data_IF_181561714058
#
_entry.id   IF_181561714058
#
_cell.length_a   1.000
_cell.length_b   1.000
_cell.length_c   1.000
_cell.angle_alpha   90.00
_cell.angle_beta   90.00
_cell.angle_gamma   90.00
#
_symmetry.space_group_name_H-M   'P 1'
#
loop_
_entity.id
_entity.type
_entity.pdbx_description
1 polymer ?
#
# COMPACT_ATOMS: atom_id res chain seq x y z
N UNK A 1 68.10 -25.49 -4.98
CA UNK A 1 68.15 -24.93 -6.58
C UNK A 1 66.57 -25.18 -6.15
N UNK A 2 65.63 -23.90 -6.26
CA UNK A 2 65.39 -22.90 -6.94
C UNK A 2 64.05 -22.15 -6.78
N UNK A 3 63.80 -20.63 -7.27
CA UNK A 3 62.32 -20.26 -6.62
C UNK A 3 61.58 -20.33 -8.05
N UNK A 4 59.97 -20.16 -7.09
CA UNK A 4 59.04 -19.21 -7.88
C UNK A 4 57.87 -19.46 -7.40
N UNK A 5 56.80 -19.33 -7.33
CA UNK A 5 56.53 -17.83 -7.31
C UNK A 5 54.53 -17.47 -6.12
N UNK A 6 54.70 -17.12 -5.18
CA UNK A 6 53.56 -16.58 -4.09
C UNK A 6 52.95 -15.22 -4.50
N UNK A 7 51.92 -15.06 -5.41
CA UNK A 7 50.84 -13.72 -5.71
C UNK A 7 49.79 -14.27 -6.42
N UNK A 8 48.52 -13.75 -5.44
CA UNK A 8 47.91 -13.88 -6.49
C UNK A 8 47.00 -15.15 -6.51
N UNK A 9 45.82 -15.68 -5.42
CA UNK A 9 44.77 -14.68 -5.20
C UNK A 9 44.54 -14.01 -3.72
N UNK A 10 44.07 -13.18 -3.66
CA UNK A 10 43.54 -12.01 -2.59
C UNK A 10 42.42 -11.36 -3.22
N UNK A 11 41.19 -11.90 -3.14
CA UNK A 11 40.18 -10.64 -3.21
C UNK A 11 38.82 -11.45 -2.97
N UNK A 12 38.01 -10.73 -2.45
CA UNK A 12 36.67 -11.15 -2.19
C UNK A 12 36.40 -12.18 -1.01
N UNK A 13 36.64 -12.20 0.15
CA UNK A 13 35.99 -13.09 1.14
C UNK A 13 36.17 -12.02 2.54
N UNK A 14 35.60 -11.24 2.96
CA UNK A 14 35.77 -10.16 3.74
C UNK A 14 34.50 -8.95 3.55
N UNK A 15 33.67 -9.09 3.45
CA UNK A 15 32.43 -7.80 3.83
C UNK A 15 30.93 -8.44 5.08
N UNK A 16 31.16 -8.98 5.42
CA UNK A 16 29.75 -9.26 5.64
C UNK A 16 30.35 -9.00 7.75
N UNK A 17 31.65 -8.99 8.18
CA UNK A 17 31.68 -9.57 9.72
C UNK A 17 32.29 -8.07 10.46
N UNK A 18 32.06 -6.67 9.80
CA UNK A 18 32.26 -5.60 10.71
C UNK A 18 31.59 -4.32 11.13
N UNK A 19 30.23 -4.98 11.04
CA UNK A 19 29.01 -4.07 11.48
C UNK A 19 28.53 -4.22 13.20
N UNK A 20 29.66 -4.59 13.67
CA UNK A 20 29.12 -4.77 15.39
C UNK A 20 30.65 -4.18 16.11
N UNK A 21 30.49 -2.93 16.82
CA UNK A 21 31.09 -2.55 17.75
C UNK A 21 31.98 -1.21 17.10
N UNK A 22 31.31 -0.03 17.30
CA UNK A 22 32.17 1.47 17.77
C UNK A 22 30.90 2.00 17.54
N UNK A 23 30.67 3.22 18.75
CA UNK A 23 30.64 4.27 19.53
C UNK A 23 28.87 5.11 19.39
N UNK A 24 28.39 4.76 20.10
CA UNK A 24 27.96 6.13 20.56
C UNK A 24 28.15 7.50 20.69
N UNK A 25 27.95 7.90 19.89
CA UNK A 25 28.43 9.56 19.76
C UNK A 25 26.95 10.11 18.57
N UNK A 26 26.61 11.46 19.35
CA UNK A 26 25.36 11.73 18.24
C UNK A 26 25.46 11.44 16.82
N UNK A 27 24.24 11.44 16.10
CA UNK A 27 24.52 11.30 14.82
C UNK A 27 24.50 12.14 14.22
N UNK A 28 25.39 12.45 13.46
CA UNK A 28 25.97 13.90 12.68
C UNK A 28 24.27 14.03 11.71
N UNK A 29 24.10 15.15 11.60
CA UNK A 29 23.11 15.63 10.62
C UNK A 29 23.39 15.65 9.46
N UNK A 30 24.68 15.20 9.03
CA UNK A 30 24.86 14.39 7.55
C UNK A 30 24.54 13.30 7.63
N UNK A 31 24.62 12.47 8.39
CA UNK A 31 24.21 11.22 8.69
C UNK A 31 22.58 10.82 8.39
N UNK A 32 22.13 11.61 8.98
CA UNK A 32 20.62 11.42 9.13
C UNK A 32 20.17 11.70 7.58
N UNK A 33 20.51 12.77 7.42
CA UNK A 33 20.44 13.28 5.94
C UNK A 33 20.80 12.40 4.48
N UNK A 34 21.93 11.68 4.68
CA UNK A 34 22.18 10.56 4.13
C UNK A 34 21.41 9.13 3.64
N UNK A 35 20.51 9.16 5.16
CA UNK A 35 19.64 7.77 5.64
C UNK A 35 18.33 8.54 5.02
N UNK A 36 17.97 9.51 4.93
CA UNK A 36 16.72 10.09 4.45
C UNK A 36 16.74 10.20 2.78
N UNK A 37 17.91 10.50 2.20
CA UNK A 37 17.95 10.75 0.60
C UNK A 37 18.07 8.96 0.33
N UNK A 38 19.20 8.37 1.03
CA UNK A 38 18.84 6.88 0.47
C UNK A 38 17.27 6.26 0.62
N UNK A 39 16.53 6.69 1.73
CA UNK A 39 15.00 6.07 1.78
C UNK A 39 14.30 6.65 0.55
N UNK A 40 14.22 8.19 0.60
CA UNK A 40 13.60 8.88 -0.87
C UNK A 40 13.69 8.51 -2.08
N UNK A 41 15.38 7.74 -2.35
CA UNK A 41 15.70 7.18 -4.02
C UNK A 41 15.19 5.51 -3.96
N UNK A 42 14.83 4.86 -2.46
CA UNK A 42 14.22 3.14 -2.96
C UNK A 42 13.31 3.82 -2.97
N UNK A 43 12.27 4.75 -2.09
CA UNK A 43 10.34 5.03 -2.66
C UNK A 43 10.21 5.55 -3.70
N UNK A 44 11.38 6.53 -4.21
CA UNK A 44 11.50 6.98 -5.87
C UNK A 44 10.98 5.59 -7.03
N UNK A 45 12.29 4.87 -6.29
CA UNK A 45 12.56 3.34 -7.42
C UNK A 45 11.34 2.37 -7.13
N UNK A 46 10.88 2.35 -5.80
CA UNK A 46 9.68 1.61 -5.86
C UNK A 46 8.35 1.71 -6.31
N UNK A 47 8.30 3.61 -6.18
CA UNK A 47 7.13 4.52 -7.11
C UNK A 47 7.20 4.35 -8.47
N UNK A 48 8.51 4.14 -9.06
CA UNK A 48 8.45 3.91 -10.97
C UNK A 48 7.94 2.48 -10.81
N UNK A 49 8.56 1.72 -10.35
CA UNK A 49 8.14 0.37 -10.60
C UNK A 49 6.78 0.09 -10.36
N UNK A 50 5.81 0.63 -9.55
CA UNK A 50 4.34 0.64 -9.36
C UNK A 50 3.56 1.64 -10.09
N UNK A 51 4.14 2.43 -10.77
CA UNK A 51 3.38 3.02 -11.97
C UNK A 51 3.58 2.03 -13.22
N UNK A 52 4.84 1.58 -13.38
CA UNK A 52 4.96 0.50 -14.86
C UNK A 52 4.05 -0.33 -14.58
N UNK A 53 3.68 -1.06 -13.16
CA UNK A 53 2.92 -2.11 -12.75
C UNK A 53 1.52 -1.71 -12.57
N UNK A 54 0.49 -0.68 -13.15
CA UNK A 54 -0.57 -0.36 -12.98
C UNK A 54 -1.49 -1.20 -13.50
N UNK A 55 -0.90 -1.81 -14.88
CA UNK A 55 -1.80 -3.01 -15.82
C UNK A 55 -0.83 -4.15 -16.32
N UNK A 56 -1.20 -5.14 -16.08
CA UNK A 56 -0.93 -6.28 -15.97
C UNK A 56 -0.93 -7.00 -17.88
N UNK A 57 0.17 -7.22 -18.54
CA UNK A 57 -0.24 -7.62 -19.71
C UNK A 57 -0.89 -8.89 -20.04
N UNK A 58 -1.29 -9.92 -19.13
CA UNK A 58 -2.31 -10.76 -19.17
C UNK A 58 -3.29 -10.68 -18.39
N UNK A 59 -4.68 -11.37 -19.10
CA UNK A 59 -5.63 -11.18 -18.63
C UNK A 59 -6.06 -12.07 -17.49
N UNK A 60 -7.05 -12.01 -16.70
CA UNK A 60 -7.29 -12.85 -15.81
C UNK A 60 -7.91 -13.85 -16.13
N UNK A 61 -8.06 -15.26 -16.27
CA UNK A 61 -8.29 -16.57 -16.71
C UNK A 61 -10.14 -16.61 -16.63
N UNK A 62 -10.65 -17.57 -17.54
CA UNK A 62 -12.05 -17.26 -16.99
C UNK A 62 -12.10 -18.39 -15.93
N UNK A 63 -13.65 -18.00 -15.35
CA UNK A 63 -14.10 -18.70 -13.88
C UNK A 63 -14.26 -20.46 -14.42
N UNK A 64 -14.48 -21.37 -14.22
CA UNK A 64 -15.29 -22.58 -14.74
C UNK A 64 -16.39 -22.78 -13.81
N UNK A 65 -17.13 -23.93 -14.91
CA UNK A 65 -18.42 -23.45 -14.69
C UNK A 65 -18.99 -24.46 -13.24
N UNK A 66 -19.75 -23.25 -12.39
CA UNK A 66 -20.29 -23.59 -11.41
C UNK A 66 -19.00 -23.67 -10.12
N UNK A 67 -17.88 -23.19 -10.28
CA UNK A 67 -16.87 -22.24 -9.39
C UNK A 67 -17.74 -21.07 -8.50
N UNK A 68 -16.80 -21.38 -7.39
CA UNK A 68 -17.08 -20.15 -6.40
C UNK A 68 -16.28 -18.93 -6.55
N UNK A 69 -17.04 -17.58 -6.58
CA UNK A 69 -15.89 -16.26 -6.44
C UNK A 69 -14.58 -16.49 -5.82
N UNK A 70 -14.73 -17.22 -4.59
CA UNK A 70 -13.80 -17.45 -3.62
C UNK A 70 -12.79 -18.36 -4.16
N UNK A 71 -13.50 -19.82 -4.52
CA UNK A 71 -12.90 -20.57 -5.13
C UNK A 71 -11.59 -19.99 -6.55
N UNK A 72 -12.42 -19.07 -7.16
CA UNK A 72 -12.20 -18.98 -8.48
C UNK A 72 -10.49 -17.96 -7.83
N UNK A 73 -10.82 -16.92 -7.13
CA UNK A 73 -9.30 -16.28 -7.01
C UNK A 73 -8.45 -16.70 -5.98
N UNK A 74 -8.89 -18.24 -5.25
CA UNK A 74 -7.84 -18.70 -4.60
C UNK A 74 -6.82 -19.42 -5.41
N UNK A 75 -7.93 -20.32 -6.76
CA UNK A 75 -6.90 -20.95 -7.39
C UNK A 75 -5.90 -19.63 -8.14
N UNK A 76 -6.27 -18.42 -8.38
CA UNK A 76 -5.92 -17.70 -9.05
C UNK A 76 -4.54 -17.23 -8.92
N UNK A 77 -4.93 -16.44 -6.70
CA UNK A 77 -4.04 -15.52 -6.42
C UNK A 77 -3.33 -16.60 -5.66
N UNK A 78 -3.84 -17.74 -4.90
CA UNK A 78 -3.09 -18.36 -4.13
C UNK A 78 -3.77 -18.32 -2.81
N UNK A 79 -3.38 -19.12 -1.71
CA UNK A 79 -3.98 -19.30 -0.26
C UNK A 79 -2.93 -17.76 0.31
N UNK A 80 -3.73 -17.15 1.06
CA UNK A 80 -2.86 -15.89 1.92
C UNK A 80 -2.27 -16.81 3.29
N UNK A 81 -0.69 -17.28 3.59
CA UNK A 81 0.13 -17.68 4.48
C UNK A 81 0.25 -16.41 5.98
N UNK A 82 0.08 -16.49 6.74
CA UNK A 82 0.91 -15.14 7.63
C UNK A 82 2.22 -15.27 7.92
N UNK A 83 2.56 -16.62 7.98
CA UNK A 83 4.59 -16.91 7.61
C UNK A 83 5.17 -16.58 6.30
N UNK A 84 4.46 -16.43 5.59
CA UNK A 84 5.11 -16.21 4.17
C UNK A 84 5.79 -14.84 3.83
N UNK A 85 7.34 -14.83 3.68
CA UNK A 85 8.53 -14.32 3.54
C UNK A 85 7.13 -12.69 3.20
N UNK A 86 8.38 -11.54 3.52
CA UNK A 86 7.93 -10.32 3.00
C UNK A 86 7.74 -9.90 1.71
N UNK A 87 8.73 -10.88 0.73
CA UNK A 87 8.95 -11.00 -0.53
C UNK A 87 7.51 -11.79 -1.61
N UNK A 88 7.02 -12.56 -1.35
CA UNK A 88 6.22 -13.71 -1.36
C UNK A 88 4.74 -12.74 -1.09
N UNK A 89 4.43 -11.62 0.03
CA UNK A 89 4.06 -11.00 0.58
C UNK A 89 3.42 -10.07 -0.08
N UNK A 90 4.59 -8.98 -0.84
CA UNK A 90 4.79 -8.11 -1.83
C UNK A 90 4.20 -8.60 -3.30
N UNK A 91 4.52 -10.06 -3.60
CA UNK A 91 3.95 -10.55 -4.88
C UNK A 91 2.56 -10.75 -5.24
N UNK A 92 2.08 -11.03 -3.96
CA UNK A 92 0.39 -11.19 -3.60
C UNK A 92 0.06 -9.72 -3.56
N UNK A 93 0.55 -8.89 -2.88
CA UNK A 93 -0.20 -7.61 -3.14
C UNK A 93 0.48 -7.15 -4.17
N UNK A 94 0.84 -7.10 -5.00
CA UNK A 94 1.18 -6.95 -6.57
C UNK A 94 -0.33 -7.27 -7.70
N UNK A 95 0.37 -8.29 -7.38
CA UNK A 95 -1.15 -9.71 -8.28
C UNK A 95 -2.21 -9.11 -8.07
N UNK A 96 -2.83 -8.77 -7.04
CA UNK A 96 -4.43 -8.41 -6.35
C UNK A 96 -4.24 -6.43 -6.67
N UNK A 97 -3.13 -5.88 -6.82
CA UNK A 97 -3.59 -4.61 -6.77
C UNK A 97 -3.15 -3.93 -8.81
N UNK A 98 -2.67 -4.84 -9.33
CA UNK A 98 -2.41 -4.92 -10.82
C UNK A 98 -4.02 -4.74 -11.26
N UNK A 99 -4.24 -4.16 -12.34
CA UNK A 99 -5.53 -4.43 -13.27
C UNK A 99 -4.89 -5.11 -14.64
N UNK A 100 -6.01 -6.07 -14.57
CA UNK A 100 -5.29 -7.14 -15.20
C UNK A 100 -5.63 -6.46 -16.70
N UNK A 101 -5.38 -7.14 -17.89
CA UNK A 101 -5.78 -6.61 -19.03
C UNK A 101 -6.97 -7.21 -19.65
N UNK A 102 -7.63 -6.21 -20.02
CA UNK A 102 -9.46 -6.15 -20.80
C UNK A 102 -9.87 -5.83 -19.51
N UNK A 103 -9.74 -6.07 -18.03
CA UNK A 103 -10.60 -5.48 -16.61
C UNK A 103 -11.03 -4.04 -17.12
N UNK A 104 -12.44 -3.94 -17.27
CA UNK A 104 -12.89 -2.35 -16.54
C UNK A 104 -12.09 -2.04 -15.33
N UNK A 105 -12.30 -0.31 -15.27
CA UNK A 105 -11.99 -0.19 -13.84
C UNK A 105 -13.10 -0.23 -12.77
N UNK A 106 -14.51 -0.38 -13.20
CA UNK A 106 -15.18 -0.93 -12.41
C UNK A 106 -15.34 -2.19 -11.89
N UNK A 107 -14.70 -3.50 -12.85
CA UNK A 107 -14.59 -4.57 -12.16
C UNK A 107 -13.33 -5.16 -11.49
N UNK A 108 -11.81 -3.79 -12.19
CA UNK A 108 -11.12 -4.07 -11.29
C UNK A 108 -11.33 -3.64 -9.86
N UNK A 109 -12.16 -2.32 -9.33
CA UNK A 109 -11.99 -2.29 -7.91
C UNK A 109 -13.16 -3.11 -7.74
N UNK A 110 -13.99 -3.79 -8.00
CA UNK A 110 -15.14 -4.79 -7.32
C UNK A 110 -14.36 -5.96 -7.51
N UNK A 111 -13.37 -6.35 -8.09
CA UNK A 111 -12.61 -7.83 -8.04
C UNK A 111 -11.59 -7.30 -6.14
N UNK A 112 -10.85 -6.42 -5.80
CA UNK A 112 -10.49 -5.73 -5.25
C UNK A 112 -10.98 -5.48 -4.37
N UNK A 113 -12.22 -5.08 -3.30
CA UNK A 113 -13.28 -5.27 -2.74
C UNK A 113 -13.76 -6.68 -2.86
N UNK A 114 -13.99 -7.54 -3.18
CA UNK A 114 -14.31 -8.56 -3.26
C UNK A 114 -12.94 -9.50 -2.48
N UNK A 115 -11.78 -9.60 -3.16
CA UNK A 115 -10.76 -10.32 -2.37
C UNK A 115 -10.60 -9.69 -1.02
N UNK A 116 -10.61 -8.72 -0.73
CA UNK A 116 -10.46 -7.47 0.19
C UNK A 116 -11.12 -8.31 1.33
N UNK A 117 -13.05 -8.34 0.91
CA UNK A 117 -13.88 -8.71 2.57
C UNK A 117 -14.05 -9.94 2.04
N UNK A 118 -13.62 -10.57 1.34
CA UNK A 118 -14.36 -12.24 1.18
C UNK A 118 -13.27 -13.24 1.15
N UNK A 119 -11.85 -13.12 0.39
CA UNK A 119 -11.12 -14.11 0.21
C UNK A 119 -9.35 -13.57 1.32
N UNK A 120 -9.30 -12.29 1.53
CA UNK A 120 -8.07 -11.88 2.31
C UNK A 120 -8.30 -11.04 3.44
N UNK A 121 -9.31 -10.97 4.09
CA UNK A 121 -10.16 -10.26 5.12
C UNK A 121 -8.76 -9.83 6.80
N UNK A 122 -8.29 -11.05 6.21
CA UNK A 122 -6.38 -10.63 7.69
C UNK A 122 -5.60 -10.12 6.97
N UNK A 123 -5.90 -9.57 5.29
CA UNK A 123 -4.51 -8.79 4.49
C UNK A 123 -4.40 -7.32 5.70
N UNK A 124 -3.30 -7.23 5.90
CA UNK A 124 -3.22 -5.88 6.79
C UNK A 124 -2.68 -4.64 5.83
N UNK A 125 -2.68 -5.12 4.60
CA UNK A 125 -2.20 -4.27 3.43
C UNK A 125 -3.16 -3.10 3.38
N UNK A 126 -3.94 -2.56 3.61
CA UNK A 126 -4.90 -1.69 3.99
C UNK A 126 -4.54 -0.60 4.79
N UNK A 127 -3.65 -0.49 5.49
CA UNK A 127 -3.19 -0.05 6.84
C UNK A 127 -1.90 0.29 6.78
N UNK A 128 -1.33 -0.60 5.87
CA UNK A 128 0.41 -0.46 5.99
C UNK A 128 0.77 0.50 5.02
N UNK A 129 1.48 1.24 5.45
CA UNK A 129 2.22 3.05 5.30
C UNK A 129 3.23 2.46 4.02
N UNK A 130 3.59 1.36 3.88
CA UNK A 130 4.92 0.57 2.90
C UNK A 130 4.72 0.65 1.54
N UNK A 131 3.29 0.08 1.09
CA UNK A 131 2.34 0.14 0.34
C UNK A 131 1.25 0.85 -0.56
N UNK A 132 1.33 2.10 0.23
CA UNK A 132 1.02 3.21 -0.16
C UNK A 132 0.90 3.65 -1.60
N UNK A 133 2.34 3.41 -2.26
CA UNK A 133 2.27 3.26 -3.63
C UNK A 133 1.29 2.65 -4.18
N UNK A 134 1.30 1.26 -4.26
CA UNK A 134 0.53 0.10 -5.18
C UNK A 134 -1.34 0.42 -4.68
N UNK A 135 -1.29 0.99 -3.53
CA UNK A 135 -2.67 1.23 -3.10
C UNK A 135 -3.57 2.31 -3.70
N UNK A 136 -1.97 3.58 -4.45
CA UNK A 136 -2.74 4.51 -5.18
C UNK A 136 -3.47 4.45 -6.28
N UNK A 137 -3.35 3.73 -6.52
CA UNK A 137 -4.56 3.29 -8.24
C UNK A 137 -5.41 2.98 -7.77
N UNK A 138 -6.04 2.08 -6.77
CA UNK A 138 -6.80 1.27 -6.11
C UNK A 138 -7.69 2.54 -5.50
N UNK A 139 -7.17 3.37 -4.59
CA UNK A 139 -8.11 4.05 -4.06
C UNK A 139 -8.35 5.43 -4.73
N UNK A 140 -7.57 5.47 -5.62
CA UNK A 140 -8.42 6.42 -6.52
C UNK A 140 -9.26 6.43 -7.20
N UNK A 141 -9.29 5.13 -8.07
CA UNK A 141 -10.52 4.41 -9.04
C UNK A 141 -11.60 4.41 -7.97
N UNK A 142 -11.42 3.69 -7.18
CA UNK A 142 -12.55 3.64 -6.00
C UNK A 142 -13.35 5.01 -5.23
N UNK A 143 -12.68 5.63 -5.16
CA UNK A 143 -13.05 7.47 -4.19
C UNK A 143 -12.86 7.69 -5.38
N UNK A 144 -12.81 7.61 -6.68
CA UNK A 144 -13.12 8.93 -7.91
C UNK A 144 -14.35 9.67 -7.65
N UNK A 145 -14.33 10.85 -8.10
CA UNK A 145 -15.87 11.83 -8.14
C UNK A 145 -16.82 11.18 -8.61
N UNK A 146 -18.04 10.98 -8.58
CA UNK A 146 -19.03 10.48 -9.59
C UNK A 146 -19.36 11.64 -10.00
N UNK A 147 -19.79 11.91 -11.22
CA UNK A 147 -20.60 13.09 -12.15
C UNK A 147 -21.62 13.91 -11.38
N UNK A 148 -21.03 15.37 -10.86
CA UNK A 148 -22.02 16.23 -10.52
C UNK A 148 -22.04 15.68 -8.75
N UNK A 149 -20.87 14.92 -8.37
CA UNK A 149 -20.95 14.35 -7.17
C UNK A 149 -20.62 16.04 -6.32
N UNK A 150 -21.02 16.51 -5.64
CA UNK A 150 -20.95 17.92 -4.67
C UNK A 150 -19.51 17.06 -3.20
N UNK A 151 -18.73 18.08 -2.52
CA UNK A 151 -17.67 17.49 -2.44
C UNK A 151 -18.23 17.21 -0.91
N UNK A 152 -19.27 17.80 -0.39
CA UNK A 152 -19.68 16.66 1.12
C UNK A 152 -20.53 15.55 1.02
N UNK A 153 -20.92 15.45 -0.59
CA UNK A 153 -21.93 13.95 -0.90
C UNK A 153 -20.40 12.78 -0.79
N UNK A 154 -19.18 13.18 -1.81
CA UNK A 154 -17.99 12.91 -1.85
C UNK A 154 -17.81 12.62 -0.37
N UNK A 155 -17.23 12.95 0.66
CA UNK A 155 -16.89 13.06 1.33
C UNK A 155 -17.80 12.01 2.80
N UNK A 156 -19.48 12.32 2.38
CA UNK A 156 -20.33 11.21 3.11
C UNK A 156 -20.16 10.07 2.45
N UNK A 157 -20.06 9.64 1.33
CA UNK A 157 -19.63 8.59 0.55
C UNK A 157 -18.68 7.57 1.32
N UNK A 158 -17.52 8.59 1.09
CA UNK A 158 -16.01 7.74 1.51
C UNK A 158 -15.61 8.04 3.04
N UNK A 159 -15.50 8.76 4.15
CA UNK A 159 -15.60 8.82 5.38
C UNK A 159 -16.78 8.62 6.04
N UNK A 160 -17.50 8.38 5.76
CA UNK A 160 -18.85 7.34 6.25
C UNK A 160 -18.26 5.68 6.91
N UNK A 161 -18.34 5.58 8.46
CA UNK A 161 -17.69 4.55 8.77
C UNK A 161 -18.24 3.47 8.75
N UNK A 162 -18.30 2.27 8.35
CA UNK A 162 -18.69 1.47 8.04
C UNK A 162 -19.19 0.77 9.27
N UNK A 163 -20.47 -0.37 9.10
CA UNK A 163 -21.15 -1.02 10.52
C UNK A 163 -20.13 -2.12 10.42
N UNK A 164 -20.04 -2.08 11.96
CA UNK A 164 -18.51 -2.93 12.61
C UNK A 164 -17.43 -2.64 12.61
N UNK A 165 -16.93 -1.30 12.12
CA UNK A 165 -15.88 -1.21 12.06
C UNK A 165 -15.60 -0.35 13.24
N UNK A 166 -14.12 -0.61 13.58
CA UNK A 166 -13.67 -0.51 14.96
C UNK A 166 -12.99 1.27 15.12
N UNK A 167 -13.37 1.97 15.79
CA UNK A 167 -12.51 3.17 16.10
C UNK A 167 -11.12 3.45 15.27
N UNK A 168 -10.26 2.32 15.71
CA UNK A 168 -8.79 1.82 15.33
C UNK A 168 -8.66 2.30 13.58
N UNK A 169 -9.65 0.65 12.93
CA UNK A 169 -9.59 -0.04 11.86
C UNK A 169 -10.05 1.44 11.18
N UNK A 170 -10.84 1.92 11.12
CA UNK A 170 -11.36 3.43 10.78
C UNK A 170 -10.63 4.52 10.51
N UNK A 171 -9.65 4.51 11.68
CA UNK A 171 -8.89 5.73 11.72
C UNK A 171 -7.51 5.72 10.73
N UNK A 172 -7.06 4.48 10.55
CA UNK A 172 -6.14 3.86 9.91
C UNK A 172 -6.26 3.84 8.36
N UNK A 173 -7.70 3.22 8.11
CA UNK A 173 -8.43 3.72 6.49
C UNK A 173 -8.18 5.29 5.86
N UNK A 174 -8.84 5.94 6.99
CA UNK A 174 -8.72 7.49 6.72
C UNK A 174 -7.08 7.91 6.36
N UNK A 175 -6.84 7.93 7.37
CA UNK A 175 -4.97 8.20 7.57
C UNK A 175 -4.37 7.43 6.25
N UNK A 176 -4.66 6.39 5.89
CA UNK A 176 -4.37 5.71 4.25
C UNK A 176 -4.55 6.74 3.31
N UNK A 177 -6.18 7.02 3.57
CA UNK A 177 -6.75 8.20 1.72
C UNK A 177 -6.14 9.74 2.56
N UNK A 178 -6.00 9.84 3.60
CA UNK A 178 -5.21 11.08 3.68
C UNK A 178 -3.70 11.49 2.79
N UNK A 179 -3.09 10.02 3.02
CA UNK A 179 -1.76 9.91 2.65
C UNK A 179 -2.13 9.98 0.91
N UNK A 180 -2.87 8.89 0.25
CA UNK A 180 -2.76 8.91 -1.03
C UNK A 180 -3.82 9.80 -1.54
N UNK A 181 -4.94 10.58 -1.47
CA UNK A 181 -5.71 11.37 -2.41
C UNK A 181 -5.32 12.60 -1.62
N UNK A 182 -3.53 13.27 -1.83
CA UNK A 182 -3.53 14.51 -2.16
C UNK A 182 -4.02 15.78 -2.37
N UNK A 183 -4.95 15.57 -3.25
CA UNK A 183 -5.97 16.92 -4.09
C UNK A 183 -7.13 16.73 -3.26
N UNK A 184 -7.38 16.29 -1.85
CA UNK A 184 -8.30 16.52 -1.57
C UNK A 184 -8.45 17.84 -0.28
N UNK A 185 -8.96 18.00 0.21
CA UNK A 185 -9.60 19.33 0.92
C UNK A 185 -9.74 19.00 2.13
N UNK A 186 -8.55 17.92 2.94
CA UNK A 186 -8.86 17.69 3.94
C UNK A 186 -9.09 18.30 5.30
N UNK A 187 -8.45 19.94 5.13
CA UNK A 187 -8.59 20.76 6.34
C UNK A 187 -9.92 21.08 6.59
N UNK A 188 -11.39 20.86 5.66
CA UNK A 188 -12.28 20.99 6.41
C UNK A 188 -13.15 19.49 6.82
N UNK A 189 -12.41 18.49 6.81
CA UNK A 189 -12.91 17.13 7.80
C UNK A 189 -11.64 17.36 9.07
N UNK A 190 -12.63 16.91 10.27
CA UNK A 190 -12.43 16.36 11.52
C UNK A 190 -12.46 15.06 11.88
N UNK A 191 -11.92 14.36 12.32
CA UNK A 191 -12.17 12.83 11.87
C UNK A 191 -12.62 12.44 13.79
N UNK A 192 -13.38 12.12 13.87
CA UNK A 192 -14.37 11.42 14.89
C UNK A 192 -14.27 9.91 15.11
N UNK A 193 -13.53 9.59 15.49
CA UNK A 193 -13.40 7.60 15.08
C UNK A 193 -14.45 7.26 16.07
N UNK A 194 -14.76 7.51 17.34
CA UNK A 194 -15.68 6.89 18.37
C UNK A 194 -17.10 7.53 17.50
N UNK A 195 -17.59 8.35 17.01
CA UNK A 195 -19.33 8.46 16.45
C UNK A 195 -19.33 7.10 14.80
N UNK A 196 -20.21 7.14 15.51
CA UNK A 196 -21.39 6.30 13.99
C UNK A 196 -21.07 7.09 13.07
N UNK A 197 -21.08 8.49 12.46
CA UNK A 197 -20.40 8.87 11.39
C UNK A 197 -19.02 9.13 11.19
N UNK A 198 -18.17 8.82 12.03
CA UNK A 198 -16.62 8.81 11.92
C UNK A 198 -15.96 10.21 11.37
N UNK A 199 -16.68 10.95 11.31
CA UNK A 199 -16.08 12.39 11.09
C UNK A 199 -17.13 13.38 11.14
N UNK A 200 -16.69 14.81 11.05
CA UNK A 200 -18.04 15.82 10.66
C UNK A 200 -16.79 17.04 9.78
N UNK A 201 -17.73 17.69 8.87
CA UNK A 201 -17.36 18.73 8.29
C UNK A 201 -17.65 20.30 9.35
N UNK A 202 -16.26 21.01 8.77
CA UNK A 202 -16.09 22.06 9.22
C UNK A 202 -16.39 23.07 8.15
N UNK A 203 -17.83 23.64 8.93
CA UNK A 203 -18.43 25.02 8.07
C UNK A 203 -17.81 26.49 8.46
N UNK A 204 -17.46 27.03 7.30
CA UNK A 204 -17.10 28.38 6.99
C UNK A 204 -17.83 29.62 8.42
N UNK A 205 -17.78 29.60 9.41
CA UNK A 205 -18.76 30.13 10.10
C UNK A 205 -18.61 29.90 11.90
N UNK A 206 -18.33 28.72 12.09
CA UNK A 206 -18.24 28.17 13.34
C UNK A 206 -17.12 28.13 13.93
N UNK A 207 -15.91 29.72 14.04
CA UNK A 207 -15.22 29.34 15.06
C UNK A 207 -15.65 29.81 16.45
N UNK A 208 -15.39 28.28 16.97
CA UNK A 208 -15.01 28.00 18.34
C UNK A 208 -14.67 28.90 19.03
N UNK A 209 -15.34 29.79 20.03
CA UNK A 209 -14.64 30.67 20.41
C UNK A 209 -14.15 29.77 22.14
#
# INVERSE_FOLDING_TARGET
TSKKSRRQEVEMEKDENSVEQSNKQGSSAAYQKKLKKKRKLVEKEENTKAFAYRVAYTALPNKCLGESDTDYYLRFFGKYDPNMNEEKKNELYLRILIQYKGESVADYVKRIDYLFDNVYPQLDIRTKKLVVNLLDHYYREKYARLEKETEEKWFARVLTKKSGESPEKYKERVSCLQTILTDVKWGRVVIEENTDAGYRLITPGNKSC
#
